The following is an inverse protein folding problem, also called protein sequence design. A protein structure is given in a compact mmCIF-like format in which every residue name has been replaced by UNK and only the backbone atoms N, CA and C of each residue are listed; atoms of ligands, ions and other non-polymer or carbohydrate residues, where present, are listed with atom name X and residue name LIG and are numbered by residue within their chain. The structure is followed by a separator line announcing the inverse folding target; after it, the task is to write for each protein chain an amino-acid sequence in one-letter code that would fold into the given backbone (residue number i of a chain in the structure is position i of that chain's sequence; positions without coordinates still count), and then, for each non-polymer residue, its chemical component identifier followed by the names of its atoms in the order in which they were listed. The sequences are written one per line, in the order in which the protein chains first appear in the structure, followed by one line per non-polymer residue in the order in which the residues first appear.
data_IF_775364006287
#
_entry.id   IF_775364006287
#
_cell.length_a   1.000
_cell.length_b   1.000
_cell.length_c   1.000
_cell.angle_alpha   90.00
_cell.angle_beta   90.00
_cell.angle_gamma   90.00
#
_symmetry.space_group_name_H-M   'P 1'
#
loop_
_entity.id
_entity.type
_entity.pdbx_description
1 polymer ?
#
# COMPACT_ATOMS: atom_id res chain seq x y z
N UNK A 1 -7.36 -14.48 -2.65
CA UNK A 1 -6.79 -13.27 -2.16
C UNK A 1 -5.40 -13.80 -2.09
N UNK A 2 -4.58 -14.05 -2.61
CA UNK A 2 -2.95 -14.00 -2.01
C UNK A 2 -2.43 -13.30 -1.04
N UNK A 3 -2.23 -14.46 -0.06
CA UNK A 3 -1.87 -13.58 1.37
C UNK A 3 -0.67 -12.90 1.37
N UNK A 4 -0.86 -11.58 0.83
CA UNK A 4 0.09 -10.48 0.65
C UNK A 4 0.09 -9.44 2.22
N UNK A 5 1.26 -8.88 2.05
CA UNK A 5 1.24 -7.42 2.96
C UNK A 5 0.33 -6.46 2.37
N UNK A 6 -0.54 -5.81 2.57
CA UNK A 6 -1.01 -4.83 1.85
C UNK A 6 -0.14 -3.43 2.35
N UNK A 7 0.33 -2.83 1.77
CA UNK A 7 1.11 -1.86 2.01
C UNK A 7 0.36 -0.43 1.43
N UNK A 8 -0.29 -0.20 0.62
CA UNK A 8 -1.48 0.93 0.41
C UNK A 8 -2.53 0.44 0.19
N UNK A 9 -4.18 0.93 0.19
CA UNK A 9 -4.80 0.06 -0.12
C UNK A 9 -5.74 2.03 -0.80
N UNK A 10 -6.31 1.92 -1.86
CA UNK A 10 -7.53 3.37 -2.71
C UNK A 10 -8.68 2.23 -2.58
N UNK A 11 -9.77 2.85 -1.83
CA UNK A 11 -10.97 2.16 -2.37
C UNK A 11 -11.94 3.60 -3.03
N UNK A 12 -11.40 4.59 -2.34
CA UNK A 12 -12.25 5.81 -2.40
C UNK A 12 -11.75 7.42 -1.65
N UNK A 13 -11.90 8.23 -1.99
CA UNK A 13 -11.71 9.65 -0.93
C UNK A 13 -11.89 9.57 0.74
N UNK A 14 -11.82 8.06 1.17
CA UNK A 14 -12.01 8.67 2.76
C UNK A 14 -10.87 9.19 3.63
N UNK A 15 -9.80 8.89 2.73
CA UNK A 15 -8.62 9.33 3.49
C UNK A 15 -7.84 9.99 2.72
N UNK A 16 -7.69 10.87 3.23
CA UNK A 16 -6.53 12.07 2.31
C UNK A 16 -5.20 11.65 1.99
N UNK A 17 -4.46 11.39 0.83
CA UNK A 17 -3.07 11.26 1.07
C UNK A 17 -2.19 12.48 0.24
N UNK A 18 -3.06 13.44 0.39
CA UNK A 18 -2.15 14.88 0.37
C UNK A 18 -1.43 15.03 1.65
N UNK A 19 -0.34 14.35 2.07
CA UNK A 19 -0.09 14.50 3.76
C UNK A 19 1.50 14.84 3.83
N UNK A 20 1.97 15.27 4.76
CA UNK A 20 3.49 15.40 5.22
C UNK A 20 4.34 14.78 5.30
N UNK A 21 6.15 14.63 5.07
CA UNK A 21 6.77 13.65 5.42
C UNK A 21 6.52 13.01 6.62
N UNK A 22 6.18 13.40 7.96
CA UNK A 22 5.85 12.50 8.76
C UNK A 22 4.64 11.22 9.13
N UNK A 23 3.60 11.82 8.15
CA UNK A 23 3.03 10.89 7.99
C UNK A 23 3.00 9.88 7.32
N UNK A 24 3.94 10.26 6.16
CA UNK A 24 4.12 8.91 5.10
C UNK A 24 5.61 7.84 5.69
N UNK A 25 6.50 9.20 6.78
CA UNK A 25 6.62 7.65 7.33
C UNK A 25 6.22 6.89 8.35
N UNK A 26 5.53 7.60 9.50
CA UNK A 26 4.59 6.69 10.13
C UNK A 26 3.34 5.72 9.58
N UNK A 27 3.17 5.68 8.81
CA UNK A 27 1.72 5.50 8.18
C UNK A 27 0.07 6.63 8.63
N UNK A 28 -0.91 6.05 7.85
CA UNK A 28 -1.96 6.88 7.95
C UNK A 28 -3.14 5.87 7.30
N UNK A 29 -4.66 6.34 7.91
CA UNK A 29 -5.17 5.64 7.06
C UNK A 29 -5.94 4.41 8.33
N UNK A 30 -6.75 3.84 7.93
CA UNK A 30 -6.95 2.85 8.46
C UNK A 30 -6.89 0.97 8.12
N UNK A 31 -5.81 0.36 8.72
CA UNK A 31 -5.41 -1.44 7.87
C UNK A 31 -6.70 -1.97 7.44
N UNK A 32 -7.87 -1.64 7.68
CA UNK A 32 -9.05 -2.94 7.07
C UNK A 32 -9.63 -1.47 5.99
N UNK A 33 -9.45 -0.66 5.83
CA UNK A 33 -9.84 0.33 4.37
C UNK A 33 -8.98 1.36 4.19
N UNK A 34 -8.49 2.41 3.17
CA UNK A 34 -7.88 3.06 3.28
C UNK A 34 -6.55 3.62 4.21
N UNK A 35 -5.34 3.03 3.43
CA UNK A 35 -4.16 3.77 4.24
C UNK A 35 -3.11 3.84 2.97
N UNK A 36 -1.77 3.97 4.43
CA UNK A 36 -0.52 3.87 4.15
C UNK A 36 -0.20 3.71 5.07
N UNK A 37 0.54 2.20 4.96
CA UNK A 37 0.98 1.37 6.05
C UNK A 37 2.63 2.17 6.76
N UNK A 38 3.19 2.91 6.00
CA UNK A 38 4.12 4.08 6.41
C UNK A 38 5.72 3.56 6.08
N UNK A 39 6.57 3.90 5.32
CA UNK A 39 8.06 4.11 4.91
C UNK A 39 8.73 3.34 5.88
N UNK A 40 8.40 3.66 7.26
CA UNK A 40 9.40 2.63 8.46
C UNK A 40 9.35 0.87 8.40
N UNK A 41 7.69 0.72 8.49
CA UNK A 41 7.16 -0.63 8.37
C UNK A 41 7.42 -1.09 7.29
N UNK A 42 7.49 -0.26 5.67
CA UNK A 42 7.82 -1.25 4.50
C UNK A 42 9.31 -1.70 4.57
N UNK A 43 10.12 -0.69 5.12
CA UNK A 43 11.20 -0.97 5.07
C UNK A 43 11.89 -2.00 6.14
N UNK A 44 11.14 -2.28 7.35
CA UNK A 44 11.51 -3.24 8.09
C UNK A 44 10.86 -4.04 7.59
N UNK A 45 9.98 -4.71 6.52
CA UNK A 45 9.25 -5.96 5.81
C UNK A 45 10.74 -6.49 4.91
N UNK A 46 11.13 -5.19 4.33
CA UNK A 46 11.61 -5.52 2.69
C UNK A 46 13.01 -5.61 2.78
N UNK A 47 13.74 -4.98 4.31
CA UNK A 47 15.58 -5.12 4.87
C UNK A 47 16.03 -5.86 4.59
N UNK A 48 15.49 -7.08 4.35
CA UNK A 48 16.18 -8.73 4.52
C UNK A 48 16.33 -8.39 2.70
N UNK A 49 18.00 -8.60 2.65
CA UNK A 49 18.19 -8.88 1.07
C UNK A 49 18.53 -10.28 0.70
N UNK A 50 18.44 -10.97 1.31
CA UNK A 50 18.77 -12.83 1.27
C UNK A 50 17.10 -13.04 0.67
N UNK A 51 16.26 -12.01 1.03
CA UNK A 51 15.16 -12.39 0.84
C UNK A 51 14.32 -11.79 -0.79
N UNK A 52 13.69 -13.04 -1.35
CA UNK A 52 13.33 -11.75 -2.53
C UNK A 52 11.64 -11.62 -2.21
N UNK A 53 11.45 -10.26 -2.61
CA UNK A 53 10.28 -9.83 -2.20
C UNK A 53 9.20 -9.48 -3.79
N UNK A 54 7.90 -9.40 -4.02
CA UNK A 54 7.55 -9.30 -5.21
C UNK A 54 6.84 -8.13 -5.01
N UNK A 55 6.82 -7.11 -5.75
CA UNK A 55 5.49 -5.70 -5.28
C UNK A 55 4.51 -6.19 -6.25
N UNK A 56 3.41 -6.33 -5.87
CA UNK A 56 2.07 -6.65 -6.68
C UNK A 56 1.46 -5.44 -6.75
N UNK A 57 0.89 -4.61 -7.57
CA UNK A 57 -0.06 -3.40 -8.09
C UNK A 57 -1.57 -3.86 -8.42
N UNK A 58 -2.35 -3.61 -7.52
CA UNK A 58 -3.36 -4.14 -8.25
C UNK A 58 -4.59 -2.52 -8.63
N UNK A 59 -5.56 -2.75 -9.29
CA UNK A 59 -5.71 -1.60 -10.17
C UNK A 59 -7.40 -2.16 -10.53
N UNK A 60 -8.04 -0.48 -10.76
CA UNK A 60 -9.39 -1.16 -11.40
C UNK A 60 -9.35 0.17 -11.69
N UNK A 61 -10.51 0.47 -12.74
CA UNK A 61 -11.26 1.59 -13.19
C UNK A 61 -12.67 1.72 -13.18
N UNK A 62 -13.57 2.86 -13.06
CA UNK A 62 -14.72 3.19 -13.19
C UNK A 62 -15.41 2.45 -14.35
N UNK A 63 -15.11 1.91 -14.96
CA UNK A 63 -16.30 1.27 -16.37
C UNK A 63 -15.75 -0.25 -16.11
N UNK A 64 -15.22 -0.84 -14.22
CA UNK A 64 -15.49 -2.36 -13.90
C UNK A 64 -14.34 -3.37 -14.51
N UNK A 65 -13.23 -2.24 -15.35
CA UNK A 65 -11.76 -2.93 -15.53
C UNK A 65 -11.46 -3.01 -14.21
N UNK A 66 -10.15 -4.45 -15.20
CA UNK A 66 -9.32 -4.10 -13.79
C UNK A 66 -7.94 -5.05 -14.10
N UNK A 67 -6.59 -4.56 -13.55
CA UNK A 67 -5.52 -4.69 -13.61
C UNK A 67 -4.36 -5.03 -12.54
N UNK A 68 -3.37 -6.00 -13.35
CA UNK A 68 -2.59 -5.97 -12.39
C UNK A 68 -0.75 -5.79 -12.89
N UNK A 69 -0.06 -5.30 -11.99
CA UNK A 69 1.76 -5.20 -12.48
C UNK A 69 2.42 -6.16 -11.64
N UNK A 70 3.26 -6.83 -11.88
CA UNK A 70 4.55 -7.52 -10.60
C UNK A 70 5.88 -7.42 -11.33
#
# INVERSE_FOLDING_TARGET
MEAGRVVQRRSGASVAFNRNWAAYKNGFGDLMQDHWLGLRKVFSLTKNKTRKWILRVDLWDHEGGNAFAE
#
